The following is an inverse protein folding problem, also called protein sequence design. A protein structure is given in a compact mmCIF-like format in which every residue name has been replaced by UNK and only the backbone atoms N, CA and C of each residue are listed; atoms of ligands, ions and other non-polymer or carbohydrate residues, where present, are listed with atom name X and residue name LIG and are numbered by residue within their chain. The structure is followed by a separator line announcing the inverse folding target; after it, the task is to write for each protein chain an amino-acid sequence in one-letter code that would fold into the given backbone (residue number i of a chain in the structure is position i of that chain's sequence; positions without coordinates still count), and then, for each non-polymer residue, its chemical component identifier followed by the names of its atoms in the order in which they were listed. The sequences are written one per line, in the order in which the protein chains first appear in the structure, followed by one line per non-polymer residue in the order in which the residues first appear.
data_IF_375299078796
#
_entry.id   IF_375299078796
#
_cell.length_a   1.000
_cell.length_b   1.000
_cell.length_c   1.000
_cell.angle_alpha   90.00
_cell.angle_beta   90.00
_cell.angle_gamma   90.00
#
_symmetry.space_group_name_H-M   'P 1'
#
loop_
_entity.id
_entity.type
_entity.pdbx_description
1 polymer ?
#
# COMPACT_ATOMS: atom_id res chain seq x y z
N UNK A 1 23.02 -21.40 -84.25
CA UNK A 1 24.52 -21.52 -82.97
C UNK A 1 24.40 -20.09 -82.24
N UNK A 2 23.49 -20.08 -80.89
CA UNK A 2 23.78 -19.80 -79.72
C UNK A 2 23.73 -18.05 -79.70
N UNK A 3 22.43 -17.23 -79.29
CA UNK A 3 22.42 -17.38 -77.94
C UNK A 3 22.88 -15.76 -78.10
N UNK A 4 22.15 -14.63 -77.54
CA UNK A 4 21.84 -14.34 -75.29
C UNK A 4 21.33 -12.68 -75.89
N UNK A 5 20.05 -12.72 -75.31
CA UNK A 5 19.05 -12.20 -74.49
C UNK A 5 19.44 -12.18 -73.32
N UNK A 6 20.04 -10.92 -72.61
CA UNK A 6 20.39 -10.84 -71.30
C UNK A 6 19.75 -10.03 -70.46
N UNK A 7 18.48 -10.78 -70.02
CA UNK A 7 17.33 -9.92 -69.21
C UNK A 7 17.87 -9.68 -67.54
N UNK A 8 18.16 -8.26 -67.35
CA UNK A 8 18.62 -7.84 -66.57
C UNK A 8 17.45 -8.43 -65.47
N UNK A 9 17.63 -9.28 -64.74
CA UNK A 9 16.51 -9.44 -63.47
C UNK A 9 16.88 -8.60 -62.26
N UNK A 10 16.56 -7.60 -61.97
CA UNK A 10 16.53 -6.90 -60.40
C UNK A 10 16.09 -7.87 -59.82
N UNK A 11 16.87 -8.89 -59.00
CA UNK A 11 16.54 -9.36 -57.52
C UNK A 11 16.79 -7.66 -56.36
N UNK A 12 15.60 -7.32 -56.20
CA UNK A 12 15.34 -6.59 -55.08
C UNK A 12 15.15 -7.42 -53.71
N UNK A 13 16.62 -7.78 -53.49
CA UNK A 13 16.62 -8.08 -52.15
C UNK A 13 15.79 -7.40 -51.70
N UNK A 14 14.11 -7.75 -50.79
CA UNK A 14 13.72 -7.15 -49.89
C UNK A 14 14.38 -7.81 -48.72
N UNK A 15 15.62 -6.85 -48.02
CA UNK A 15 16.12 -7.51 -46.76
C UNK A 15 14.86 -7.16 -46.08
N UNK A 16 14.22 -8.36 -45.67
CA UNK A 16 13.63 -8.12 -44.32
C UNK A 16 14.21 -8.14 -42.96
N UNK A 17 14.39 -7.13 -42.90
CA UNK A 17 15.02 -6.33 -41.60
C UNK A 17 13.53 -7.35 -40.67
N UNK A 18 13.87 -8.24 -39.54
CA UNK A 18 12.61 -8.86 -38.48
C UNK A 18 13.18 -7.16 -37.73
N UNK A 19 11.74 -6.63 -37.99
CA UNK A 19 10.87 -5.98 -37.17
C UNK A 19 11.13 -6.54 -35.53
N UNK A 20 12.20 -6.36 -34.43
CA UNK A 20 12.17 -6.77 -33.53
C UNK A 20 10.88 -5.86 -32.56
N UNK A 21 9.92 -6.54 -32.52
CA UNK A 21 8.76 -6.32 -31.44
C UNK A 21 9.75 -5.80 -30.57
N UNK A 22 10.10 -4.95 -29.85
CA UNK A 22 11.11 -5.11 -28.50
C UNK A 22 8.98 -4.46 -27.74
N UNK A 23 8.61 -5.52 -27.47
CA UNK A 23 7.69 -5.43 -26.28
C UNK A 23 8.16 -5.30 -24.91
N UNK A 24 9.08 -4.35 -25.10
CA UNK A 24 9.46 -3.98 -23.66
C UNK A 24 8.77 -3.04 -22.84
N UNK A 25 7.95 -3.58 -21.91
CA UNK A 25 6.73 -3.20 -21.24
C UNK A 25 7.63 -2.51 -20.08
N UNK A 26 7.45 -1.12 -20.35
CA UNK A 26 8.47 -0.47 -19.48
C UNK A 26 7.53 -0.60 -17.97
N UNK A 27 8.21 -1.42 -17.28
CA UNK A 27 7.52 -1.68 -15.64
C UNK A 27 7.85 -0.52 -15.26
N UNK A 28 9.05 0.52 -15.38
CA UNK A 28 9.76 1.26 -14.42
C UNK A 28 8.49 2.82 -14.14
N UNK A 29 7.44 3.03 -15.03
CA UNK A 29 6.37 3.76 -15.02
C UNK A 29 5.36 3.86 -14.39
N UNK A 30 5.13 2.65 -13.99
CA UNK A 30 3.69 1.93 -13.46
C UNK A 30 3.06 2.76 -12.29
N UNK A 31 2.39 3.66 -12.45
CA UNK A 31 1.37 4.34 -11.40
C UNK A 31 0.08 3.23 -10.69
N UNK A 32 0.05 2.87 -9.53
CA UNK A 32 -0.68 2.15 -8.69
C UNK A 32 -1.95 2.52 -7.86
N UNK A 33 -3.07 2.78 -7.91
CA UNK A 33 -4.20 3.18 -6.99
C UNK A 33 -3.95 2.50 -5.40
N UNK A 34 -3.50 3.98 -4.90
CA UNK A 34 -3.73 3.10 -3.22
C UNK A 34 -4.80 3.32 -2.67
N UNK A 35 -5.64 3.13 -1.69
CA UNK A 35 -6.71 3.13 -0.72
C UNK A 35 -5.87 2.99 0.67
N UNK A 36 -6.16 3.94 1.47
CA UNK A 36 -5.84 4.41 3.32
C UNK A 36 -7.32 4.39 3.70
N UNK A 37 -7.22 3.17 4.85
CA UNK A 37 -8.03 3.57 5.49
C UNK A 37 -7.68 4.00 7.01
N UNK A 38 -7.62 4.76 7.72
CA UNK A 38 -7.10 5.01 9.07
C UNK A 38 -7.95 5.34 10.08
N UNK A 39 -7.70 4.59 11.05
CA UNK A 39 -8.62 4.74 12.45
C UNK A 39 -7.96 5.42 13.16
N UNK A 40 -8.65 6.94 13.23
CA UNK A 40 -8.10 7.31 14.75
C UNK A 40 -8.76 6.83 15.87
N UNK A 41 -8.10 6.48 16.99
CA UNK A 41 -8.51 5.85 18.29
C UNK A 41 -9.84 6.95 18.88
N UNK A 42 -10.49 6.11 19.74
CA UNK A 42 -11.50 6.54 20.59
C UNK A 42 -11.36 7.34 22.00
N UNK A 43 -10.10 7.12 22.33
CA UNK A 43 -9.38 7.35 23.93
C UNK A 43 -9.79 9.11 23.95
N UNK A 44 -9.81 10.18 24.77
CA UNK A 44 -10.10 11.25 25.09
C UNK A 44 -8.94 11.98 24.13
N UNK A 45 -9.04 13.14 23.34
CA UNK A 45 -7.99 13.86 22.53
C UNK A 45 -7.60 13.20 21.98
N UNK A 46 -8.10 11.94 21.00
CA UNK A 46 -7.33 11.23 20.26
C UNK A 46 -7.04 11.35 19.10
N UNK A 47 -8.00 12.77 18.59
CA UNK A 47 -7.75 13.76 16.85
C UNK A 47 -6.57 14.19 17.08
N UNK A 48 -6.50 14.86 15.67
CA UNK A 48 -5.55 15.81 15.36
C UNK A 48 -5.16 16.56 14.08
N UNK A 49 -5.08 18.11 14.27
CA UNK A 49 -5.21 19.05 13.03
C UNK A 49 -3.66 18.97 12.07
N UNK A 50 -3.02 18.10 12.85
CA UNK A 50 -1.34 17.62 12.13
C UNK A 50 -1.85 17.27 10.70
N UNK A 51 -0.48 17.55 10.02
CA UNK A 51 -0.31 17.26 8.74
C UNK A 51 0.09 15.42 8.80
N UNK A 52 -0.65 14.65 8.05
CA UNK A 52 0.19 13.07 8.18
C UNK A 52 0.72 12.76 7.09
N UNK A 53 1.70 12.22 7.00
CA UNK A 53 2.52 11.61 5.59
C UNK A 53 2.73 9.85 5.97
N UNK A 54 2.75 9.65 4.91
CA UNK A 54 2.80 8.34 4.68
C UNK A 54 4.04 7.77 4.09
N UNK A 55 4.71 6.42 4.27
CA UNK A 55 5.58 6.04 3.83
C UNK A 55 5.17 4.93 3.23
N UNK A 56 4.98 3.70 2.48
CA UNK A 56 4.86 2.56 2.44
C UNK A 56 5.98 2.01 2.00
N UNK A 57 6.40 0.47 1.91
CA UNK A 57 7.57 -0.09 1.39
C UNK A 57 6.98 -1.78 1.12
N UNK A 58 7.44 -2.55 0.10
CA UNK A 58 7.67 -3.61 -0.12
C UNK A 58 8.68 -4.83 0.43
N UNK A 59 9.09 -5.98 0.14
CA UNK A 59 10.40 -6.76 0.82
C UNK A 59 11.13 -6.48 -0.36
N UNK A 60 11.02 -5.78 -1.16
CA UNK A 60 12.11 -6.01 -2.10
C UNK A 60 13.36 -4.96 -1.83
N UNK A 61 12.40 -3.77 -1.20
CA UNK A 61 12.73 -2.58 -0.56
C UNK A 61 12.17 -1.35 -1.71
N UNK A 62 11.43 -1.40 -2.38
CA UNK A 62 10.61 -0.33 -3.13
C UNK A 62 9.98 0.44 -2.07
N UNK A 63 9.67 1.52 -2.07
CA UNK A 63 8.39 2.46 -1.58
C UNK A 63 7.77 3.36 -2.42
N UNK A 64 6.82 3.79 -1.83
CA UNK A 64 6.11 5.11 -2.13
C UNK A 64 5.96 6.29 -0.87
N UNK A 65 5.70 7.68 -1.43
CA UNK A 65 6.27 8.62 -0.39
C UNK A 65 4.33 9.13 -0.43
N UNK A 66 3.91 9.78 0.28
CA UNK A 66 2.91 10.34 0.67
C UNK A 66 3.04 11.35 1.64
N UNK A 67 3.57 12.73 0.83
CA UNK A 67 3.71 13.93 2.14
C UNK A 67 2.82 14.61 3.13
N UNK A 68 1.22 14.52 2.10
CA UNK A 68 0.04 14.81 3.25
C UNK A 68 -0.95 13.87 2.29
N UNK A 69 -1.56 12.97 3.44
CA UNK A 69 -2.79 12.28 2.88
C UNK A 69 -4.21 13.15 3.21
N UNK A 70 -4.06 13.74 3.33
CA UNK A 70 -4.84 14.60 3.62
C UNK A 70 -5.66 14.92 2.02
N UNK A 71 -4.68 15.41 0.99
CA UNK A 71 -4.69 15.37 -0.05
C UNK A 71 -5.45 14.97 -0.89
N UNK A 72 -5.56 13.43 -0.49
CA UNK A 72 -6.00 12.05 -0.88
C UNK A 72 -7.43 11.85 -0.24
N UNK A 73 -7.80 12.47 0.54
CA UNK A 73 -9.09 12.19 1.00
C UNK A 73 -10.39 12.52 0.35
N UNK A 74 -11.19 11.47 0.79
CA UNK A 74 -12.63 10.88 0.14
C UNK A 74 -13.92 11.15 0.80
N UNK A 75 -13.53 11.89 2.04
CA UNK A 75 -14.99 11.98 2.78
C UNK A 75 -15.68 13.47 2.75
N UNK A 76 -15.32 14.05 2.21
CA UNK A 76 -16.36 15.06 1.29
C UNK A 76 -15.85 16.59 1.41
N UNK A 77 -16.55 17.48 1.38
CA UNK A 77 -16.18 18.59 1.06
C UNK A 77 -16.32 19.43 2.67
N UNK A 78 -15.28 19.67 3.62
CA UNK A 78 -15.21 20.15 4.50
C UNK A 78 -14.98 19.29 5.70
N UNK A 79 -14.67 18.45 5.14
CA UNK A 79 -14.95 17.27 6.38
C UNK A 79 -13.39 16.95 7.29
N UNK A 80 -13.67 17.12 8.43
CA UNK A 80 -12.22 17.36 9.76
C UNK A 80 -12.18 16.03 9.40
N UNK A 81 -10.39 15.87 9.21
CA UNK A 81 -9.72 14.32 9.14
C UNK A 81 -9.32 13.96 10.34
N UNK A 82 -8.95 12.86 10.87
CA UNK A 82 -8.27 11.94 11.81
C UNK A 82 -8.94 12.87 13.08
N UNK A 83 -10.47 12.70 13.05
CA UNK A 83 -10.52 12.92 14.69
C UNK A 83 -11.52 11.70 15.11
N UNK A 84 -11.63 11.80 16.15
CA UNK A 84 -11.76 10.91 17.28
C UNK A 84 -12.70 10.02 17.44
N UNK A 85 -12.27 8.72 17.23
CA UNK A 85 -13.15 7.17 16.73
C UNK A 85 -13.66 7.45 15.32
N UNK A 86 -13.24 8.52 14.74
CA UNK A 86 -13.57 8.37 13.19
C UNK A 86 -12.08 7.04 12.08
N UNK A 87 -13.35 6.77 10.92
CA UNK A 87 -12.12 5.52 10.27
C UNK A 87 -12.24 7.04 9.33
N UNK A 88 -11.11 7.48 8.14
CA UNK A 88 -11.09 8.16 7.00
C UNK A 88 -10.42 7.80 5.99
N UNK A 89 -11.13 7.89 5.02
CA UNK A 89 -10.73 7.39 3.56
C UNK A 89 -10.13 8.30 2.71
N UNK A 90 -8.70 7.63 2.43
CA UNK A 90 -8.23 8.28 1.73
C UNK A 90 -7.31 7.43 0.16
N UNK A 91 -8.00 8.02 -1.14
CA UNK A 91 -7.39 7.16 -2.60
C UNK A 91 -6.57 8.24 -3.09
N UNK A 92 -5.26 7.70 -3.96
CA UNK A 92 -4.45 8.57 -4.58
C UNK A 92 -3.71 7.49 -5.00
N UNK A 93 -2.89 8.00 -6.02
CA UNK A 93 -1.75 7.38 -7.16
C UNK A 93 -0.39 8.13 -6.85
N UNK A 94 0.45 6.47 -6.85
CA UNK A 94 1.49 6.91 -6.52
C UNK A 94 2.37 5.66 -7.66
N UNK A 95 3.98 5.84 -7.62
CA UNK A 95 4.38 4.81 -8.51
C UNK A 95 4.14 3.31 -7.49
N UNK A 96 4.20 2.11 -8.26
CA UNK A 96 3.80 0.85 -8.05
C UNK A 96 4.67 0.14 -7.71
N UNK A 97 4.47 -0.15 -6.27
CA UNK A 97 5.62 -0.79 -5.75
C UNK A 97 5.09 -2.52 -5.35
N UNK A 98 6.00 -3.34 -4.77
CA UNK A 98 5.78 -5.06 -4.87
C UNK A 98 4.25 -4.71 -3.87
N UNK A 99 3.86 -6.51 -3.34
CA UNK A 99 3.10 -7.25 -3.15
C UNK A 99 3.92 -8.08 -2.33
N UNK A 100 3.44 -8.45 -0.93
CA UNK A 100 2.89 -7.32 -0.24
C UNK A 100 3.39 -6.19 0.52
N UNK A 101 2.41 -4.60 0.44
CA UNK A 101 3.04 -4.00 1.25
C UNK A 101 3.09 -4.52 2.86
N UNK A 102 4.62 -4.65 2.89
CA UNK A 102 5.12 -4.65 4.28
C UNK A 102 5.82 -3.34 5.33
N UNK A 103 5.87 -2.52 5.25
CA UNK A 103 6.16 -1.58 5.65
C UNK A 103 5.18 -0.49 5.29
N UNK A 104 5.42 0.10 6.89
CA UNK A 104 4.68 1.28 7.17
C UNK A 104 5.68 2.47 7.95
N UNK A 105 5.70 3.66 7.39
CA UNK A 105 5.98 4.42 8.21
C UNK A 105 5.28 6.29 8.63
N UNK A 106 4.27 6.46 9.40
CA UNK A 106 3.33 6.91 9.60
C UNK A 106 4.09 8.04 10.34
N UNK A 107 3.49 9.34 9.91
CA UNK A 107 5.03 10.47 10.38
C UNK A 107 3.45 11.97 10.75
N UNK A 108 3.26 12.05 12.14
CA UNK A 108 2.95 13.68 12.01
C UNK A 108 3.72 14.54 12.50
N UNK A 109 3.12 15.48 11.17
CA UNK A 109 4.31 17.02 11.65
C UNK A 109 3.95 17.46 12.99
N UNK A 110 3.23 17.43 13.80
CA UNK A 110 3.23 17.94 15.12
C UNK A 110 2.91 19.07 15.17
N UNK A 111 2.16 19.98 14.34
CA UNK A 111 1.66 21.28 13.84
C UNK A 111 0.45 21.25 14.23
N UNK A 112 -0.45 22.46 14.61
CA UNK A 112 -1.90 22.62 15.08
C UNK A 112 -1.87 22.98 16.50
N UNK A 113 -3.23 23.47 17.20
CA UNK A 113 -3.67 23.43 18.31
C UNK A 113 -3.73 21.71 19.44
N UNK A 114 -3.82 20.81 18.57
CA UNK A 114 -4.12 18.88 18.81
C UNK A 114 -3.77 18.81 18.20
N UNK A 115 -2.06 18.85 18.19
CA UNK A 115 -0.76 17.78 17.68
C UNK A 115 -1.06 16.51 17.90
N UNK A 116 -1.08 16.23 19.09
CA UNK A 116 -1.04 14.42 19.83
C UNK A 116 -2.49 13.97 19.24
N UNK A 117 -1.55 12.90 18.50
CA UNK A 117 -2.93 12.20 17.53
C UNK A 117 -2.34 10.77 18.04
N UNK A 118 -3.47 9.50 17.92
CA UNK A 118 -3.58 8.34 18.47
C UNK A 118 -4.41 7.81 17.28
N UNK A 119 -3.62 7.10 16.79
CA UNK A 119 -3.72 6.09 15.40
C UNK A 119 -4.05 4.79 15.92
N UNK A 120 -5.05 4.03 15.55
CA UNK A 120 -5.75 2.93 15.88
C UNK A 120 -4.67 1.51 15.17
N UNK A 121 -4.68 2.42 13.96
CA UNK A 121 -4.58 1.29 12.66
C UNK A 121 -4.71 2.15 10.87
N UNK A 122 -3.90 1.20 10.25
CA UNK A 122 -3.75 2.27 8.91
C UNK A 122 -3.76 0.38 8.12
N UNK A 123 -5.12 0.87 7.16
CA UNK A 123 -4.99 -0.11 6.09
C UNK A 123 -4.71 0.20 5.13
N UNK A 124 -4.18 -0.65 3.95
CA UNK A 124 -4.07 -0.16 2.56
C UNK A 124 -4.41 -1.31 1.87
N UNK A 125 -5.28 -0.82 0.82
CA UNK A 125 -5.23 -1.48 -0.11
C UNK A 125 -4.69 -0.84 -1.67
N UNK A 126 -4.20 -2.09 -2.24
CA UNK A 126 -3.36 -1.42 -3.72
C UNK A 126 -3.71 -2.18 -4.84
N UNK A 127 -3.81 -1.63 -5.62
CA UNK A 127 -4.21 -2.30 -7.14
C UNK A 127 -3.52 -1.85 -8.18
N UNK A 128 -3.06 -2.24 -9.38
CA UNK A 128 -2.79 -1.37 -10.73
C UNK A 128 -2.99 -2.18 -11.88
N UNK A 129 -2.92 -1.32 -13.26
CA UNK A 129 -3.27 -2.01 -14.14
C UNK A 129 -3.00 -3.90 -14.54
N UNK A 130 -3.74 -4.60 -14.56
CA UNK A 130 -3.18 -5.96 -14.25
C UNK A 130 -2.80 -6.88 -13.27
N UNK A 131 -2.38 -5.80 -12.59
CA UNK A 131 -2.13 -6.73 -11.12
C UNK A 131 -3.70 -6.96 -9.78
N UNK A 132 -3.48 -8.07 -9.33
CA UNK A 132 -4.30 -8.37 -8.40
C UNK A 132 -4.45 -7.62 -7.35
N UNK A 133 -5.79 -7.16 -7.09
CA UNK A 133 -5.84 -6.26 -5.77
C UNK A 133 -5.09 -7.08 -3.96
N UNK A 134 -4.17 -6.19 -3.49
CA UNK A 134 -3.97 -6.69 -2.51
C UNK A 134 -3.99 -5.72 -1.38
N UNK A 135 -4.36 -6.43 0.03
CA UNK A 135 -4.68 -5.57 1.60
C UNK A 135 -3.30 -5.71 2.24
N UNK A 136 -3.07 -4.83 3.40
CA UNK A 136 -2.54 -5.39 4.65
C UNK A 136 -3.09 -4.08 5.46
N UNK A 137 -3.07 -4.64 6.57
CA UNK A 137 -3.49 -3.90 8.12
C UNK A 137 -2.30 -3.25 8.92
N UNK A 138 -1.85 -2.20 9.33
CA UNK A 138 -1.15 -2.43 10.36
C UNK A 138 -1.69 -1.81 11.40
N UNK A 139 -1.40 -2.27 12.75
CA UNK A 139 -1.75 -1.95 13.52
C UNK A 139 -1.15 -0.76 14.57
N UNK A 140 -0.89 0.25 14.40
CA UNK A 140 -0.12 1.28 14.85
C UNK A 140 -0.62 1.70 16.56
N UNK A 141 -1.69 1.61 16.49
CA UNK A 141 -1.85 1.36 18.74
C UNK A 141 -1.06 2.18 19.24
N UNK A 142 -0.94 3.53 18.98
CA UNK A 142 0.31 4.22 19.79
C UNK A 142 -0.11 6.14 19.50
N UNK A 143 0.57 6.90 20.09
CA UNK A 143 0.34 8.06 20.33
C UNK A 143 1.63 8.68 19.24
N UNK A 144 1.08 9.33 18.22
CA UNK A 144 1.98 10.30 17.34
C UNK A 144 2.11 11.43 18.00
N UNK A 145 2.25 12.15 19.00
CA UNK A 145 2.65 12.57 20.06
C UNK A 145 3.94 13.08 20.88
N UNK A 146 4.57 14.15 21.15
CA UNK A 146 5.85 15.03 21.50
C UNK A 146 4.89 15.00 23.45
N UNK A 147 4.22 14.71 23.70
CA UNK A 147 3.60 14.59 25.43
C UNK A 147 2.86 13.58 25.59
N UNK A 148 2.55 12.75 25.00
CA UNK A 148 2.10 11.52 25.21
C UNK A 148 2.95 10.25 24.91
N UNK A 149 3.18 9.47 25.84
CA UNK A 149 4.19 7.59 24.84
C UNK A 149 3.88 7.63 24.09
N UNK A 150 4.85 6.94 23.01
CA UNK A 150 6.27 6.80 23.06
C UNK A 150 6.52 8.16 22.89
N UNK A 151 6.19 9.58 23.22
CA UNK A 151 7.10 10.59 22.64
C UNK A 151 7.53 11.02 21.48
N UNK A 152 6.84 10.23 20.32
CA UNK A 152 7.57 10.16 19.33
C UNK A 152 6.67 10.61 18.09
N UNK A 153 6.90 11.28 17.61
CA UNK A 153 5.81 12.09 16.05
C UNK A 153 5.55 11.31 14.67
N UNK A 154 6.33 9.47 14.92
CA UNK A 154 6.72 8.73 14.35
C UNK A 154 6.31 7.25 14.61
N UNK A 155 5.38 6.63 13.80
CA UNK A 155 5.12 5.45 13.92
C UNK A 155 5.67 4.66 12.70
N UNK A 156 6.79 3.15 12.89
CA UNK A 156 7.95 2.54 12.17
C UNK A 156 7.11 0.74 12.03
N UNK A 157 6.35 0.68 11.31
CA UNK A 157 6.25 -0.87 11.37
C UNK A 157 6.80 -1.37 10.48
N UNK A 158 7.69 -2.98 10.84
CA UNK A 158 8.23 -3.92 9.46
C UNK A 158 7.49 -4.96 9.88
N UNK A 159 7.17 -5.42 8.96
CA UNK A 159 6.29 -7.18 8.56
C UNK A 159 7.08 -8.00 7.77
N UNK A 160 8.23 -7.49 7.11
CA UNK A 160 8.41 -7.82 5.87
C UNK A 160 9.12 -9.35 5.78
N UNK A 161 9.71 -9.53 7.22
CA UNK A 161 10.60 -10.82 7.63
C UNK A 161 9.42 -11.67 7.59
N UNK A 162 8.50 -11.63 8.14
CA UNK A 162 7.15 -12.79 8.02
C UNK A 162 6.64 -13.13 6.75
N UNK A 163 7.31 -12.27 5.92
CA UNK A 163 6.37 -13.11 4.29
C UNK A 163 6.80 -13.83 4.05
N UNK A 164 8.90 -14.03 4.44
CA UNK A 164 9.71 -14.63 3.74
C UNK A 164 9.65 -16.05 4.06
N UNK A 165 9.01 -16.33 5.25
CA UNK A 165 9.09 -17.47 5.83
C UNK A 165 7.57 -18.29 5.95
N UNK A 166 6.26 -17.59 5.56
CA UNK A 166 5.42 -18.08 5.00
C UNK A 166 4.78 -18.12 3.71
N UNK A 167 5.57 -17.02 2.45
CA UNK A 167 5.23 -16.91 1.51
C UNK A 167 6.41 -18.23 0.81
N UNK A 168 7.21 -18.27 1.53
CA UNK A 168 8.01 -19.63 0.61
C UNK A 168 7.86 -21.11 1.12
N UNK A 169 6.82 -21.34 2.22
CA UNK A 169 5.96 -22.74 2.05
C UNK A 169 4.70 -23.27 1.53
N UNK A 170 3.75 -22.36 1.03
CA UNK A 170 2.43 -22.24 0.40
C UNK A 170 2.87 -22.87 -0.98
N UNK A 171 4.05 -23.16 -1.61
CA UNK A 171 4.12 -23.99 -2.96
C UNK A 171 4.18 -25.54 -2.94
N UNK A 172 3.97 -26.31 -1.50
CA UNK A 172 4.10 -27.75 -1.34
C UNK A 172 3.21 -28.58 -0.61
N UNK A 173 2.11 -27.74 0.78
CA UNK A 173 1.42 -28.38 1.71
C UNK A 173 0.34 -27.97 1.94
N UNK A 174 -0.31 -29.01 1.07
CA UNK A 174 -2.19 -29.01 1.46
C UNK A 174 -2.39 -29.18 2.51
N UNK A 175 -3.31 -28.35 3.20
CA UNK A 175 -4.31 -28.27 4.30
C UNK A 175 -4.24 -28.16 5.62
N UNK A 176 -5.01 -27.04 6.26
CA UNK A 176 -5.29 -26.81 7.62
C UNK A 176 -4.58 -26.11 8.57
N UNK A 177 -5.53 -24.33 8.34
CA UNK A 177 -5.31 -23.58 9.93
C UNK A 177 -3.83 -22.49 9.71
N UNK A 178 -4.53 -21.76 9.16
CA UNK A 178 -3.53 -20.37 9.60
C UNK A 178 -3.67 -19.51 7.85
N UNK A 179 -4.05 -19.82 6.65
CA UNK A 179 -4.02 -18.69 5.54
C UNK A 179 -5.54 -18.89 4.69
N UNK A 180 -6.26 -18.17 5.68
CA UNK A 180 -7.56 -18.23 4.76
C UNK A 180 -7.84 -16.35 4.02
N UNK A 181 -6.94 -16.90 2.56
CA UNK A 181 -7.00 -15.67 2.15
C UNK A 181 -6.81 -14.22 1.76
N UNK A 182 -5.57 -13.87 1.91
CA UNK A 182 -5.20 -12.12 0.91
C UNK A 182 -5.10 -11.41 1.43
N UNK A 183 -4.47 -10.84 3.20
CA UNK A 183 -4.63 -9.65 3.76
C UNK A 183 -3.77 -10.49 4.76
N UNK A 184 -2.38 -9.50 4.77
CA UNK A 184 -1.18 -9.55 5.82
C UNK A 184 -1.65 -8.31 6.88
N UNK A 185 -0.99 -9.11 8.06
CA UNK A 185 -1.21 -8.17 8.96
C UNK A 185 -0.04 -7.87 9.70
N UNK A 186 0.54 -6.44 10.25
CA UNK A 186 1.57 -5.79 10.98
C UNK A 186 1.01 -5.42 12.00
N UNK A 187 2.01 -5.50 13.03
CA UNK A 187 1.48 -5.05 14.21
C UNK A 187 0.66 -5.97 15.55
N UNK A 188 0.00 -5.35 16.45
CA UNK A 188 -0.75 -6.14 17.46
C UNK A 188 -2.17 -5.96 17.08
N UNK A 189 -2.90 -6.44 16.82
CA UNK A 189 -4.57 -6.34 16.59
C UNK A 189 -4.87 -6.08 18.40
N UNK A 190 -5.56 -4.78 18.81
CA UNK A 190 -6.04 -5.33 19.88
C UNK A 190 -7.44 -6.17 19.66
N UNK A 191 -7.00 -7.26 21.14
CA UNK A 191 -8.70 -8.05 21.34
C UNK A 191 -9.72 -7.23 20.89
N UNK A 192 -10.86 -7.81 19.66
CA UNK A 192 -12.34 -7.18 19.98
C UNK A 192 -12.89 -6.97 21.25
N UNK A 193 -13.36 -6.11 21.64
CA UNK A 193 -14.12 -5.85 22.79
C UNK A 193 -15.33 -7.41 22.76
N UNK A 194 -14.55 -8.21 24.32
CA UNK A 194 -16.03 -8.96 23.88
C UNK A 194 -17.12 -8.50 24.29
N UNK A 195 -18.35 -8.61 22.89
CA UNK A 195 -19.27 -8.46 23.05
C UNK A 195 -19.88 -9.32 23.81
N UNK A 196 -20.23 -8.61 25.78
CA UNK A 196 -20.74 -9.28 26.22
C UNK A 196 -22.32 -9.75 25.77
N UNK A 197 -22.43 -10.68 25.26
CA UNK A 197 -24.06 -10.82 24.82
C UNK A 197 -24.75 -10.96 26.43
N UNK A 198 -25.46 -9.88 26.13
CA UNK A 198 -26.20 -9.84 27.76
C UNK A 198 -27.25 -10.45 26.91
N UNK A 199 -27.25 -11.59 27.03
CA UNK A 199 -28.66 -12.77 26.80
C UNK A 199 -29.35 -12.36 28.00
N UNK A 200 -30.47 -12.20 27.95
CA UNK A 200 -32.06 -12.02 28.50
C UNK A 200 -32.04 -11.19 29.92
N UNK A 201 -32.95 -10.48 29.68
CA UNK A 201 -34.56 -10.65 30.04
C UNK A 201 -35.09 -10.23 29.33
#
# INVERSE_FOLDING_TARGET
MKSLLFSFLVFSTLFFLPVRSDDHMQEEDSECVYTFYVKTGSGFKSGTDSKISVSIGDPTGRSAWIPNLQQWGLMGPGHDYYERGHVDIFSGRAPCIGAPICRLNLTSDGSGSHHGWYCDYVEVTFTGAHKQCRQTIFYVDQWLATDAAPYRLTALLDGCGRWTSEGAKEVEAGNRLGNVGGRLVVGNPRPAPVVELSASA
#
